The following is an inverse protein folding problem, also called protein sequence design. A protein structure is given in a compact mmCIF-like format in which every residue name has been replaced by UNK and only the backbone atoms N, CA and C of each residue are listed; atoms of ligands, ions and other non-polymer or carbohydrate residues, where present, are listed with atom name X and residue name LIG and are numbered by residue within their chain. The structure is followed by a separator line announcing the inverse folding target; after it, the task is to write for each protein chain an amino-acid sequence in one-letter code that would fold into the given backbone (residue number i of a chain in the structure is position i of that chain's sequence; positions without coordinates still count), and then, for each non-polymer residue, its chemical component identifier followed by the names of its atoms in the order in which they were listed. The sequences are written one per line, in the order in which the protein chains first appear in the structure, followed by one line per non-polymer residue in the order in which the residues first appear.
data_IF_175090696691
#
_entry.id   IF_175090696691
#
_cell.length_a   1.000
_cell.length_b   1.000
_cell.length_c   1.000
_cell.angle_alpha   90.00
_cell.angle_beta   90.00
_cell.angle_gamma   90.00
#
_symmetry.space_group_name_H-M   'P 1'
#
loop_
_entity.id
_entity.type
_entity.pdbx_description
1 polymer ?
#
# COMPACT_ATOMS: atom_id res chain seq x y z
N UNK A 1 2.94 -8.94 1.02
CA UNK A 1 1.92 -9.77 2.43
C UNK A 1 2.63 -11.15 2.66
N UNK A 2 3.61 -11.94 2.23
CA UNK A 2 4.40 -12.71 3.15
C UNK A 2 5.55 -11.98 3.57
N UNK A 3 6.38 -11.04 3.75
CA UNK A 3 6.48 -9.87 4.48
C UNK A 3 6.22 -9.93 5.95
N UNK A 4 5.09 -9.33 5.83
CA UNK A 4 3.86 -8.99 6.57
C UNK A 4 3.68 -10.70 7.20
N UNK A 5 3.51 -11.41 6.84
CA UNK A 5 3.53 -12.63 7.58
C UNK A 5 4.67 -12.77 8.71
N UNK A 6 5.77 -13.09 7.61
CA UNK A 6 7.02 -13.41 8.63
C UNK A 6 7.38 -11.52 9.48
N UNK A 7 6.86 -10.90 9.77
CA UNK A 7 7.05 -10.09 10.62
C UNK A 7 6.83 -9.79 11.64
N UNK A 8 6.24 -11.02 12.64
CA UNK A 8 6.47 -11.25 13.69
C UNK A 8 5.18 -10.05 14.61
N UNK A 9 4.80 -9.53 13.55
CA UNK A 9 3.18 -8.56 14.22
C UNK A 9 2.41 -9.31 14.41
N UNK A 10 1.24 -8.81 16.25
CA UNK A 10 0.25 -9.24 16.01
C UNK A 10 -1.04 -9.23 15.49
N UNK A 11 -1.04 -10.03 13.58
CA UNK A 11 -1.34 -9.68 12.94
C UNK A 11 -3.01 -10.20 13.19
N UNK A 12 -4.28 -9.62 12.97
CA UNK A 12 -5.34 -10.33 12.44
C UNK A 12 -5.42 -11.33 11.74
N UNK A 13 -6.04 -12.35 11.47
CA UNK A 13 -6.74 -13.19 10.26
C UNK A 13 -5.43 -14.14 9.96
N UNK A 14 -4.61 -14.19 10.88
CA UNK A 14 -3.51 -15.30 10.86
C UNK A 14 -3.94 -16.88 11.38
N UNK A 15 -5.08 -17.29 11.74
CA UNK A 15 -5.65 -18.24 11.82
C UNK A 15 -6.16 -19.14 10.92
N UNK A 16 -6.33 -18.62 9.43
CA UNK A 16 -6.57 -19.18 8.57
C UNK A 16 -5.46 -20.15 7.73
N UNK A 17 -5.56 -21.14 6.73
CA UNK A 17 -4.08 -22.02 6.49
C UNK A 17 -4.89 -21.28 4.82
N UNK A 18 -3.53 -21.07 3.98
CA UNK A 18 -2.86 -20.32 4.96
C UNK A 18 -3.01 -19.22 5.36
N UNK A 19 -2.26 -18.56 6.49
CA UNK A 19 -2.17 -17.14 6.74
C UNK A 19 -2.65 -16.30 6.22
N UNK A 20 -3.10 -15.16 6.30
CA UNK A 20 -3.82 -14.04 5.47
C UNK A 20 -4.61 -13.01 6.88
N UNK A 21 -3.37 -12.21 7.12
CA UNK A 21 -3.43 -10.96 7.12
C UNK A 21 -4.71 -10.20 6.69
N UNK A 22 -5.39 -9.88 7.94
CA UNK A 22 -6.52 -8.50 7.58
C UNK A 22 -6.07 -7.06 7.51
N UNK A 23 -5.87 -7.04 5.81
CA UNK A 23 -5.87 -5.75 5.05
C UNK A 23 -6.81 -5.25 4.60
N UNK A 24 -6.63 -3.72 4.35
CA UNK A 24 -7.50 -3.57 3.69
C UNK A 24 -7.03 -2.09 2.85
N UNK A 25 -7.24 -1.88 1.76
CA UNK A 25 -6.26 -1.30 1.07
C UNK A 25 -7.18 0.17 0.39
N UNK A 26 -6.92 0.76 0.30
CA UNK A 26 -7.80 1.85 -0.08
C UNK A 26 -8.39 1.88 -1.47
N UNK A 27 -7.65 2.53 -2.01
CA UNK A 27 -7.76 2.40 -3.77
C UNK A 27 -7.21 1.35 -4.15
N UNK A 28 -8.21 0.71 -5.04
CA UNK A 28 -7.75 -1.09 -5.54
C UNK A 28 -6.77 -0.42 -6.56
N UNK A 29 -5.17 -0.64 -6.51
CA UNK A 29 -4.33 -1.02 -7.83
C UNK A 29 -3.96 -1.63 -9.05
N UNK A 30 -4.54 -1.30 -9.72
CA UNK A 30 -4.39 -1.94 -11.18
C UNK A 30 -3.21 -3.58 -11.05
N UNK A 31 -3.04 -4.61 -11.15
CA UNK A 31 -2.01 -5.30 -11.37
C UNK A 31 -0.85 -4.70 -11.62
N UNK A 32 0.22 -5.05 -11.77
CA UNK A 32 1.37 -4.31 -12.83
C UNK A 32 1.43 -2.74 -12.71
N UNK A 33 0.87 -2.19 -12.22
CA UNK A 33 0.55 -0.13 -11.95
C UNK A 33 1.56 0.04 -10.97
N UNK A 34 2.50 0.85 -10.70
CA UNK A 34 3.56 1.15 -9.58
C UNK A 34 2.52 2.42 -9.18
N UNK A 35 2.57 1.99 -7.82
CA UNK A 35 1.94 3.07 -6.48
C UNK A 35 2.65 4.03 -6.34
N UNK A 36 2.11 4.98 -6.29
CA UNK A 36 3.25 6.34 -5.54
C UNK A 36 2.73 6.62 -3.95
N UNK A 37 2.09 6.00 -3.39
CA UNK A 37 1.70 6.47 -2.08
C UNK A 37 -0.05 5.56 -1.71
N UNK A 38 0.17 4.45 -2.45
CA UNK A 38 -0.90 3.61 -1.64
C UNK A 38 -0.97 3.30 -0.17
N UNK A 39 -2.13 3.33 0.56
CA UNK A 39 -2.65 3.38 1.39
C UNK A 39 -2.94 2.06 1.84
N UNK A 40 -2.56 1.26 3.12
CA UNK A 40 -2.89 -0.30 3.34
C UNK A 40 -3.27 0.16 5.20
N UNK A 41 -4.06 -0.39 5.62
CA UNK A 41 -4.59 -0.45 6.54
C UNK A 41 -4.23 -2.32 7.22
N UNK A 42 -3.49 -2.46 8.20
CA UNK A 42 -3.75 -3.36 8.75
C UNK A 42 -3.77 -3.88 9.88
N UNK A 43 -4.90 -4.92 10.44
CA UNK A 43 -5.17 -4.94 11.81
C UNK A 43 -4.27 -5.84 12.98
N UNK A 44 -3.88 -5.27 13.71
CA UNK A 44 -3.20 -6.35 15.19
C UNK A 44 -4.01 -6.54 16.25
N UNK A 45 -4.56 -7.65 16.73
CA UNK A 45 -5.23 -8.37 17.38
C UNK A 45 -4.64 -7.80 19.14
N UNK A 46 -3.42 -7.39 19.04
CA UNK A 46 -3.17 -6.50 20.54
C UNK A 46 -2.68 -5.02 20.11
N UNK A 47 -2.75 -4.05 20.81
CA UNK A 47 -2.03 -3.01 20.48
C UNK A 47 -0.23 -3.00 20.77
N UNK A 48 0.37 -2.19 20.24
CA UNK A 48 1.51 -2.55 19.77
C UNK A 48 2.05 -1.04 20.17
N UNK A 49 3.27 -0.72 20.18
CA UNK A 49 3.41 0.82 20.24
C UNK A 49 4.00 1.08 18.89
N UNK A 50 3.39 1.97 18.39
CA UNK A 50 3.27 2.66 17.09
C UNK A 50 4.87 2.81 16.32
N UNK A 51 5.96 2.92 17.38
CA UNK A 51 7.48 2.85 16.68
C UNK A 51 7.83 1.45 16.29
N UNK A 52 7.22 0.64 17.01
CA UNK A 52 7.74 -1.16 16.80
C UNK A 52 7.07 -1.64 15.41
N UNK A 53 6.01 -1.32 15.08
CA UNK A 53 5.32 -1.34 14.09
C UNK A 53 5.78 -0.65 12.82
N UNK A 54 6.13 0.44 13.22
CA UNK A 54 7.11 1.03 11.51
C UNK A 54 7.94 0.09 11.39
N UNK A 55 8.94 0.11 12.35
CA UNK A 55 10.43 -0.79 12.39
C UNK A 55 9.95 -2.04 11.48
N UNK A 56 9.10 -2.57 12.28
CA UNK A 56 9.03 -3.93 11.64
C UNK A 56 8.65 -4.10 10.33
N UNK A 57 7.26 -3.30 9.77
CA UNK A 57 6.74 -3.12 8.59
C UNK A 57 8.06 -2.74 7.49
N UNK A 58 8.57 -1.80 7.86
CA UNK A 58 9.66 -1.07 7.18
C UNK A 58 10.37 -1.98 6.87
N UNK A 59 10.96 -3.24 7.58
CA UNK A 59 11.32 -4.26 7.42
C UNK A 59 10.96 -5.25 6.19
N UNK A 60 10.22 -5.51 6.31
CA UNK A 60 9.15 -6.25 5.82
C UNK A 60 8.76 -6.05 4.45
N UNK A 61 8.26 -4.60 4.10
CA UNK A 61 8.38 -4.23 2.58
C UNK A 61 9.09 -4.83 1.80
N UNK A 62 8.49 -5.48 0.58
CA UNK A 62 9.39 -6.26 -0.38
C UNK A 62 10.26 -5.25 -1.39
N UNK A 63 11.69 -5.31 -2.15
CA UNK A 63 12.53 -4.63 -3.10
C UNK A 63 11.95 -3.61 -4.05
N UNK A 64 11.95 -2.24 -3.55
CA UNK A 64 11.46 -1.97 -4.87
C UNK A 64 10.56 -0.81 -4.43
N UNK A 65 9.65 -0.96 -2.83
CA UNK A 65 8.97 -0.41 -2.65
C UNK A 65 9.43 0.36 -1.20
N UNK A 66 8.76 1.65 -0.61
CA UNK A 66 9.25 1.89 0.62
C UNK A 66 8.12 2.69 1.13
N UNK A 67 8.29 2.02 2.69
CA UNK A 67 7.29 2.33 3.61
C UNK A 67 7.30 3.92 4.09
N UNK A 68 6.25 4.84 3.31
CA UNK A 68 6.91 6.18 3.35
C UNK A 68 5.96 6.79 4.73
N UNK A 69 5.00 5.96 5.26
CA UNK A 69 4.16 6.78 7.03
C UNK A 69 3.80 5.51 7.68
N UNK A 70 3.67 6.01 9.18
CA UNK A 70 2.29 4.54 9.44
C UNK A 70 2.14 5.37 10.96
N UNK A 71 0.90 5.01 11.02
CA UNK A 71 -0.02 5.98 11.80
C UNK A 71 -1.12 4.69 12.31
N UNK A 72 -1.28 5.09 13.86
CA UNK A 72 -1.91 3.91 14.70
C UNK A 72 -3.43 4.51 14.43
N UNK A 73 -4.36 4.18 14.05
CA UNK A 73 -5.69 4.67 13.49
C UNK A 73 -6.84 3.75 14.77
N UNK A 74 -7.66 4.61 15.20
CA UNK A 74 -8.95 4.23 15.65
C UNK A 74 -9.59 3.16 15.45
N UNK A 75 -9.89 2.25 16.09
CA UNK A 75 -11.01 0.99 15.02
C UNK A 75 -11.98 1.66 14.70
N UNK A 76 -12.72 2.62 15.55
CA UNK A 76 -14.22 3.46 15.50
C UNK A 76 -14.57 4.13 14.19
N UNK A 77 -13.26 4.20 13.46
CA UNK A 77 -13.64 5.26 11.93
C UNK A 77 -13.47 4.10 10.81
N UNK A 78 -14.51 4.54 10.31
CA UNK A 78 -14.71 3.87 9.04
C UNK A 78 -13.55 3.14 7.88
N UNK A 79 -14.00 1.98 7.75
CA UNK A 79 -12.75 1.33 6.79
C UNK A 79 -11.84 2.15 5.79
N UNK A 80 -10.87 1.98 5.58
CA UNK A 80 -10.07 2.89 4.51
C UNK A 80 -10.69 3.03 3.51
N UNK A 81 -11.42 1.61 2.65
CA UNK A 81 -11.84 2.25 1.41
C UNK A 81 -13.07 2.92 1.45
N UNK A 82 -13.72 2.92 3.09
CA UNK A 82 -14.67 3.71 2.56
C UNK A 82 -14.54 5.54 2.89
N UNK A 83 -12.74 5.68 2.87
CA UNK A 83 -12.92 6.69 3.47
C UNK A 83 -12.58 7.40 1.81
N UNK A 84 -11.87 6.91 0.99
CA UNK A 84 -12.02 6.67 -0.57
C UNK A 84 -12.81 8.16 -1.69
N UNK A 85 -12.49 9.22 -1.43
CA UNK A 85 -13.40 10.12 -2.32
C UNK A 85 -13.14 9.71 -4.00
N UNK A 86 -11.68 9.75 -4.26
CA UNK A 86 -11.50 9.47 -5.50
C UNK A 86 -9.56 8.98 -5.47
N UNK A 87 -9.46 8.20 -6.57
CA UNK A 87 -8.57 7.31 -7.11
C UNK A 87 -8.00 8.11 -8.30
N UNK A 88 -6.72 8.55 -9.21
CA UNK A 88 -6.35 8.97 -10.10
C UNK A 88 -5.46 7.93 -11.18
N UNK A 89 -6.01 7.19 -11.85
CA UNK A 89 -4.92 6.66 -12.62
C UNK A 89 -4.57 7.24 -13.90
N UNK A 90 -3.37 7.48 -13.71
CA UNK A 90 -2.23 7.56 -15.52
C UNK A 90 -2.01 6.17 -16.03
N UNK A 91 -2.87 6.49 -17.38
CA UNK A 91 -2.87 4.98 -18.42
C UNK A 91 -1.92 5.60 -20.00
N UNK A 92 -1.39 4.88 -19.94
CA UNK A 92 -0.51 5.61 -21.31
C UNK A 92 -0.84 4.49 -22.35
N UNK A 93 -1.20 4.97 -23.52
CA UNK A 93 -1.50 3.95 -24.28
C UNK A 93 -0.61 3.97 -25.49
N UNK A 94 -0.06 3.16 -25.98
CA UNK A 94 0.96 2.59 -26.95
C UNK A 94 0.47 2.25 -28.31
N UNK A 95 1.24 1.96 -29.19
CA UNK A 95 1.07 1.43 -30.71
C UNK A 95 1.59 -0.23 -30.10
N UNK A 96 0.50 -1.26 -31.02
CA UNK A 96 0.54 -2.51 -31.24
C UNK A 96 2.46 -2.90 -31.37
N UNK A 97 2.66 -3.66 -30.44
CA UNK A 97 4.22 -4.04 -30.72
C UNK A 97 5.31 -2.96 -29.71
N UNK A 98 5.05 -2.10 -28.94
CA UNK A 98 5.24 -1.03 -28.69
C UNK A 98 5.82 -1.45 -26.71
N UNK A 99 6.45 -1.15 -26.30
CA UNK A 99 6.36 -1.18 -24.75
C UNK A 99 7.09 -0.55 -23.94
N UNK A 100 6.38 0.87 -23.39
CA UNK A 100 6.93 1.71 -22.75
C UNK A 100 7.99 1.58 -21.84
N UNK A 101 8.60 1.97 -21.47
CA UNK A 101 10.29 2.00 -20.77
C UNK A 101 9.51 2.08 -19.43
N UNK A 102 10.00 1.56 -18.53
CA UNK A 102 9.49 2.20 -17.05
C UNK A 102 9.82 3.03 -16.45
N UNK A 103 10.69 3.97 -17.00
CA UNK A 103 10.88 5.58 -17.01
C UNK A 103 10.05 6.57 -17.60
N UNK A 104 9.33 6.11 -18.71
CA UNK A 104 8.84 6.82 -19.38
C UNK A 104 7.27 6.93 -18.66
N UNK A 105 6.77 5.85 -17.74
CA UNK A 105 5.75 5.84 -16.65
C UNK A 105 5.75 6.82 -15.79
N UNK A 106 7.07 7.30 -15.13
CA UNK A 106 7.52 8.35 -14.01
C UNK A 106 7.95 9.76 -14.70
N UNK A 107 8.21 9.82 -15.68
CA UNK A 107 8.79 10.88 -15.99
C UNK A 107 8.03 11.87 -16.51
N UNK A 108 6.96 11.64 -16.76
CA UNK A 108 5.38 13.00 -17.08
C UNK A 108 4.36 13.75 -15.91
N UNK A 109 5.93 13.83 -14.77
CA UNK A 109 5.44 14.10 -13.16
C UNK A 109 6.00 15.49 -13.18
N UNK A 110 5.63 16.67 -13.52
CA UNK A 110 6.17 17.94 -14.05
C UNK A 110 4.50 18.31 -13.37
N UNK A 111 3.60 18.23 -12.60
CA UNK A 111 2.12 19.37 -11.92
C UNK A 111 2.83 20.79 -12.16
N UNK A 112 2.37 21.66 -13.02
CA UNK A 112 2.38 23.09 -12.86
C UNK A 112 1.46 23.53 -11.54
N UNK A 113 1.66 23.59 -10.81
CA UNK A 113 0.69 24.26 -9.82
C UNK A 113 -0.19 25.49 -11.03
N UNK A 114 -1.45 25.05 -10.86
CA UNK A 114 -2.57 26.27 -11.21
C UNK A 114 -2.54 27.15 -10.32
N UNK A 115 -2.32 28.73 -10.10
CA UNK A 115 -2.97 29.62 -9.33
C UNK A 115 -4.32 29.39 -8.94
#
# INVERSE_FOLDING_TARGET
MEGLVASGLPLAGMDAVPPRPRVAIGAPLPAGMPGERELVDVMLVSREPAWRVREVAAAAIPAGDTLVDCIDVWTGVPPLPGLVTAAVYRIVVVAPGERPGIGDLLLVGRLRAAA
#
